data_IF_215425069300
#
_entry.id   IF_215425069300
#
_cell.length_a   1.000
_cell.length_b   1.000
_cell.length_c   1.000
_cell.angle_alpha   90.00
_cell.angle_beta   90.00
_cell.angle_gamma   90.00
#
_symmetry.space_group_name_H-M   'P 1'
#
loop_
_entity.id
_entity.type
_entity.pdbx_description
1 polymer ?
#
# COMPACT_ATOMS: atom_id res chain seq x y z
N UNK A 1 1.91 -2.65 35.88
CA UNK A 1 3.33 -2.94 34.68
C UNK A 1 2.83 -4.65 34.40
N UNK A 2 2.21 -5.04 33.36
CA UNK A 2 2.06 -6.45 33.04
C UNK A 2 2.88 -7.20 32.29
N UNK A 3 3.31 -8.52 32.78
CA UNK A 3 4.05 -9.43 32.81
C UNK A 3 4.35 -9.57 30.64
N UNK A 4 3.96 -9.11 30.09
CA UNK A 4 3.87 -9.06 28.64
C UNK A 4 4.58 -9.99 28.00
N UNK A 5 4.55 -10.93 27.60
CA UNK A 5 4.70 -12.07 26.55
C UNK A 5 4.23 -11.13 25.34
N UNK A 6 4.81 -10.69 24.40
CA UNK A 6 4.04 -10.62 23.25
C UNK A 6 3.66 -11.37 22.28
N UNK A 7 4.64 -12.62 22.34
CA UNK A 7 5.10 -13.39 21.39
C UNK A 7 5.73 -12.91 20.90
N UNK A 8 6.21 -14.19 19.68
CA UNK A 8 7.25 -13.64 18.47
C UNK A 8 6.75 -12.70 17.81
N UNK A 9 7.41 -11.79 17.19
CA UNK A 9 7.39 -10.90 16.30
C UNK A 9 8.10 -11.24 15.00
N UNK A 10 8.41 -12.19 15.26
CA UNK A 10 9.23 -12.76 13.60
C UNK A 10 9.18 -13.96 13.22
N UNK A 11 9.41 -14.60 11.90
CA UNK A 11 8.68 -15.41 11.11
C UNK A 11 10.29 -16.62 11.56
N UNK A 12 11.62 -16.12 11.06
CA UNK A 12 12.56 -16.42 10.91
C UNK A 12 13.98 -16.03 11.53
N UNK A 13 13.38 -15.22 12.96
CA UNK A 13 14.34 -14.87 13.62
C UNK A 13 15.21 -15.46 14.95
N UNK A 14 16.18 -15.33 15.02
CA UNK A 14 16.37 -15.63 16.22
C UNK A 14 15.86 -15.48 17.64
N UNK A 15 16.38 -16.06 18.64
CA UNK A 15 15.86 -15.42 20.37
C UNK A 15 15.97 -14.29 20.35
N UNK A 16 17.54 -13.82 19.61
CA UNK A 16 18.46 -12.81 20.03
C UNK A 16 17.72 -11.63 19.33
N UNK A 17 17.15 -11.92 18.35
CA UNK A 17 16.34 -10.70 17.99
C UNK A 17 15.48 -9.90 18.40
N UNK A 18 14.39 -11.32 18.70
CA UNK A 18 13.47 -11.30 19.50
C UNK A 18 13.46 -10.44 21.07
N UNK A 19 14.43 -10.74 21.76
CA UNK A 19 14.87 -10.43 22.41
C UNK A 19 14.93 -8.50 22.27
N UNK A 20 15.65 -8.51 21.18
CA UNK A 20 16.01 -6.80 20.82
C UNK A 20 14.91 -6.28 20.85
N UNK A 21 13.91 -6.19 19.57
CA UNK A 21 12.86 -6.13 19.42
C UNK A 21 11.68 -5.72 20.51
N UNK A 22 11.56 -6.40 21.98
CA UNK A 22 11.07 -6.35 22.95
C UNK A 22 11.17 -5.28 23.73
N UNK A 23 13.21 -5.55 23.58
CA UNK A 23 13.55 -4.04 24.41
C UNK A 23 12.99 -3.09 23.07
N UNK A 24 12.74 -2.77 22.07
CA UNK A 24 12.47 -1.40 20.96
C UNK A 24 10.75 -1.25 21.70
N UNK A 25 10.25 -2.62 21.61
CA UNK A 25 8.61 -2.12 22.24
C UNK A 25 8.66 -1.58 23.61
N UNK A 26 9.24 -2.32 24.34
CA UNK A 26 9.24 -1.52 25.79
C UNK A 26 9.62 -0.14 25.56
N UNK A 27 11.14 0.38 25.24
CA UNK A 27 11.23 1.29 24.87
C UNK A 27 9.79 2.50 24.44
N UNK A 28 9.18 2.16 23.09
CA UNK A 28 8.52 2.62 22.67
C UNK A 28 7.26 3.07 23.38
N UNK A 29 6.84 2.08 24.41
CA UNK A 29 5.59 1.80 25.25
C UNK A 29 5.47 3.08 25.90
N UNK A 30 7.26 3.26 26.81
CA UNK A 30 7.36 4.05 27.70
C UNK A 30 7.27 5.25 27.37
N UNK A 31 7.79 5.52 26.00
CA UNK A 31 7.45 7.06 25.46
C UNK A 31 6.28 7.74 25.23
N UNK A 32 5.67 6.38 24.71
CA UNK A 32 4.20 7.18 24.43
C UNK A 32 3.09 7.24 25.53
N UNK A 33 3.13 5.95 26.88
CA UNK A 33 2.95 6.37 27.68
C UNK A 33 3.48 7.60 28.65
N UNK A 34 4.40 8.14 28.93
CA UNK A 34 5.00 9.30 29.27
C UNK A 34 4.54 10.74 28.91
N UNK A 35 3.77 10.31 27.45
CA UNK A 35 3.39 11.65 27.02
C UNK A 35 1.92 11.71 26.33
N UNK A 36 1.44 11.12 27.14
CA UNK A 36 -0.27 10.75 26.66
C UNK A 36 -1.07 10.49 27.89
N UNK A 37 -2.12 11.42 28.72
CA UNK A 37 -2.66 11.26 29.86
C UNK A 37 -3.32 9.91 29.70
N UNK A 38 -3.41 9.11 30.74
CA UNK A 38 -4.38 7.22 30.13
C UNK A 38 -5.79 7.63 30.01
N UNK A 39 -6.15 8.29 30.47
CA UNK A 39 -7.77 9.02 29.96
C UNK A 39 -7.94 9.55 28.20
N UNK A 40 -6.97 9.57 27.69
CA UNK A 40 -7.30 10.04 26.41
C UNK A 40 -6.88 8.64 25.71
N UNK A 41 -6.32 7.74 26.43
CA UNK A 41 -5.64 6.79 24.94
C UNK A 41 -6.59 5.18 25.25
N UNK A 42 -7.06 4.56 24.49
CA UNK A 42 -7.41 3.40 24.48
C UNK A 42 -6.30 2.42 23.81
N UNK A 43 -5.35 2.31 23.48
CA UNK A 43 -4.33 1.71 23.00
C UNK A 43 -3.43 2.20 22.02
N UNK A 44 -2.36 1.12 22.48
CA UNK A 44 -1.22 1.42 21.11
C UNK A 44 -1.12 -0.02 20.46
N UNK A 45 -0.99 0.00 19.09
CA UNK A 45 -1.32 -1.11 18.64
C UNK A 45 0.09 -1.41 18.05
N UNK A 46 0.89 -2.44 17.83
CA UNK A 46 1.76 -2.45 16.02
C UNK A 46 0.69 -3.30 15.11
N UNK A 47 1.07 -3.24 14.19
CA UNK A 47 1.19 -3.57 12.93
C UNK A 47 1.64 -4.07 12.15
N UNK A 48 1.55 -4.61 10.91
CA UNK A 48 2.36 -4.75 9.54
C UNK A 48 2.94 -6.45 10.11
N UNK A 49 4.37 -6.55 9.93
CA UNK A 49 4.55 -7.71 10.12
C UNK A 49 4.82 -8.14 11.25
N UNK A 50 5.30 -7.27 11.91
CA UNK A 50 6.02 -7.45 13.80
C UNK A 50 4.48 -7.25 14.46
N UNK A 51 3.61 -6.70 14.16
CA UNK A 51 2.17 -6.75 14.41
C UNK A 51 1.80 -7.89 14.40
N UNK A 52 1.78 -8.78 13.62
CA UNK A 52 1.44 -10.32 13.13
C UNK A 52 2.74 -11.31 13.77
N UNK A 53 3.73 -10.85 13.88
CA UNK A 53 4.51 -12.48 14.68
C UNK A 53 4.90 -12.77 13.40
N UNK A 54 5.48 -11.93 12.33
CA UNK A 54 5.95 -12.28 10.95
C UNK A 54 7.12 -10.94 10.37
N UNK A 55 7.49 -10.34 10.88
CA UNK A 55 8.77 -9.53 10.76
C UNK A 55 9.66 -9.93 10.13
N UNK A 56 10.45 -9.02 9.41
CA UNK A 56 11.24 -9.60 8.56
C UNK A 56 12.43 -9.40 9.14
N UNK A 57 13.65 -10.14 9.33
CA UNK A 57 14.56 -10.18 9.63
C UNK A 57 16.04 -10.02 8.23
N UNK A 58 17.21 -9.39 9.19
CA UNK A 58 18.23 -9.33 7.42
C UNK A 58 19.50 -9.52 8.50
N UNK A 59 20.82 -9.95 8.24
CA UNK A 59 21.20 -10.30 8.50
C UNK A 59 22.46 -9.41 8.48
N UNK A 60 23.44 -8.52 9.06
CA UNK A 60 24.77 -7.95 9.22
C UNK A 60 25.59 -8.29 10.00
N UNK A 61 27.01 -8.45 9.20
CA UNK A 61 28.26 -8.61 9.51
C UNK A 61 27.90 -10.59 10.70
N UNK A 62 26.97 -11.61 10.24
CA UNK A 62 26.77 -12.50 11.31
C UNK A 62 25.74 -12.07 12.32
N UNK A 63 25.16 -10.89 12.52
CA UNK A 63 24.42 -10.52 13.35
C UNK A 63 22.65 -10.19 12.73
N UNK A 64 21.52 -10.84 13.25
CA UNK A 64 20.40 -10.30 13.07
C UNK A 64 19.66 -8.94 14.00
N UNK A 65 19.17 -8.24 12.80
CA UNK A 65 18.49 -7.08 13.09
C UNK A 65 16.91 -7.10 12.46
N UNK A 66 16.06 -6.66 12.60
CA UNK A 66 14.90 -5.73 12.41
C UNK A 66 15.24 -5.04 10.70
N UNK A 67 14.56 -6.03 10.12
CA UNK A 67 14.32 -5.50 8.53
C UNK A 67 13.59 -4.33 7.83
N UNK A 68 12.02 -4.64 8.76
CA UNK A 68 11.03 -3.32 8.12
C UNK A 68 11.15 -2.98 9.13
N UNK A 69 10.13 -1.09 8.85
CA UNK A 69 9.31 -0.68 9.63
C UNK A 69 8.86 -1.31 10.81
N UNK A 70 8.77 -0.79 11.79
CA UNK A 70 7.86 -0.97 13.18
C UNK A 70 6.42 0.33 13.06
N UNK A 71 5.18 -0.33 12.32
CA UNK A 71 4.10 0.65 12.41
C UNK A 71 3.54 -0.16 13.62
N UNK A 72 3.46 2.00 14.35
CA UNK A 72 1.83 1.37 15.36
C UNK A 72 1.06 2.47 15.12
N UNK A 73 -0.17 2.11 15.73
CA UNK A 73 -1.35 3.11 15.93
C UNK A 73 -1.54 3.55 17.23
N UNK A 74 -1.74 4.58 17.21
CA UNK A 74 -1.86 5.54 19.19
C UNK A 74 -3.73 5.68 18.72
N UNK A 75 -4.37 4.71 19.34
CA UNK A 75 -6.04 4.92 19.51
C UNK A 75 -6.23 5.77 20.09
N UNK A 76 -6.73 6.59 20.28
CA UNK A 76 -6.66 8.17 21.24
C UNK A 76 -8.67 7.88 21.55
N UNK A 77 -8.78 8.59 22.58
CA UNK A 77 -10.25 9.12 23.07
C UNK A 77 -10.35 10.25 23.10
N UNK A 78 -11.53 10.76 22.87
CA UNK A 78 -12.15 12.14 22.56
C UNK A 78 -10.53 13.09 22.30
N UNK A 79 -10.11 13.03 21.43
CA UNK A 79 -9.41 14.21 21.04
C UNK A 79 -9.75 14.06 19.40
N UNK A 80 -9.80 15.62 19.13
CA UNK A 80 -9.80 16.07 17.72
C UNK A 80 -8.39 16.12 17.07
N UNK A 81 -8.67 16.45 15.15
CA UNK A 81 -7.46 16.30 14.75
C UNK A 81 -6.55 17.33 14.96
N UNK A 82 -6.96 18.51 15.61
CA UNK A 82 -5.86 19.64 16.25
C UNK A 82 -5.23 18.81 17.26
N UNK A 83 -5.60 18.07 18.55
CA UNK A 83 -4.74 18.08 19.43
C UNK A 83 -4.37 16.44 19.03
N UNK A 84 -4.77 15.58 18.05
CA UNK A 84 -4.18 14.68 17.59
C UNK A 84 -2.59 14.80 16.96
N UNK A 85 -2.56 15.88 16.11
CA UNK A 85 -1.45 16.94 15.40
C UNK A 85 -1.05 17.37 16.38
N UNK A 86 -1.02 17.91 17.37
CA UNK A 86 -0.21 18.57 19.11
C UNK A 86 0.32 17.33 19.47
N UNK A 87 -0.27 15.87 19.59
CA UNK A 87 0.61 14.94 20.82
C UNK A 87 1.33 14.52 19.35
N UNK A 88 1.46 14.36 17.85
CA UNK A 88 2.04 13.76 17.14
C UNK A 88 3.18 14.42 16.56
N UNK A 89 3.25 16.02 17.39
CA UNK A 89 4.29 17.05 17.54
C UNK A 89 5.39 16.76 18.60
N UNK A 90 4.26 16.18 19.56
CA UNK A 90 5.18 16.04 20.64
C UNK A 90 5.76 14.82 21.16
N UNK A 91 5.38 13.63 20.52
CA UNK A 91 6.38 11.87 20.59
C UNK A 91 7.12 12.21 19.88
N UNK A 92 6.99 12.64 18.18
CA UNK A 92 7.81 12.48 16.98
C UNK A 92 9.40 12.81 17.76
N UNK A 93 9.81 13.95 18.41
CA UNK A 93 11.17 14.22 18.63
C UNK A 93 11.72 12.94 19.62
N UNK A 94 11.28 12.82 20.18
CA UNK A 94 10.84 11.49 21.49
C UNK A 94 11.59 10.31 20.98
N UNK A 95 11.02 9.81 19.68
CA UNK A 95 11.42 8.77 18.83
C UNK A 95 11.98 8.70 17.91
N UNK A 96 13.11 10.18 17.61
CA UNK A 96 14.29 10.38 17.17
C UNK A 96 15.38 9.91 17.32
N UNK A 97 15.75 9.90 18.96
CA UNK A 97 16.69 9.18 19.20
C UNK A 97 16.54 7.64 19.54
N UNK A 98 15.78 6.84 19.33
CA UNK A 98 15.57 5.36 18.88
C UNK A 98 15.18 4.92 17.64
N UNK A 99 14.65 5.65 16.40
CA UNK A 99 15.26 5.87 15.33
C UNK A 99 16.88 5.61 14.77
N UNK A 100 17.18 6.46 15.47
CA UNK A 100 19.03 6.62 15.38
C UNK A 100 19.36 5.39 15.42
N UNK A 101 19.37 4.99 16.84
CA UNK A 101 19.66 3.56 17.10
C UNK A 101 19.02 2.06 16.74
N UNK A 102 17.51 1.98 16.25
CA UNK A 102 17.99 1.11 15.18
C UNK A 102 17.98 1.37 13.72
N UNK A 103 18.21 0.07 12.84
CA UNK A 103 18.69 0.09 11.66
C UNK A 103 17.39 0.41 10.46
N UNK A 104 16.19 0.89 10.84
CA UNK A 104 14.77 0.61 10.92
C UNK A 104 14.26 1.98 11.57
N UNK A 105 12.92 2.17 10.44
CA UNK A 105 11.93 2.98 11.09
C UNK A 105 10.94 3.02 12.40
N UNK A 106 10.48 3.77 12.78
CA UNK A 106 9.30 3.88 13.88
C UNK A 106 8.36 4.36 12.97
N UNK A 107 6.98 4.15 12.67
CA UNK A 107 6.04 4.68 11.75
C UNK A 107 4.65 5.11 12.95
N UNK A 108 4.42 5.93 13.17
CA UNK A 108 3.67 5.84 14.42
C UNK A 108 1.89 7.16 14.07
N UNK A 109 1.16 6.49 13.32
CA UNK A 109 -0.38 6.68 13.13
C UNK A 109 -0.98 7.38 14.71
N UNK A 110 -1.77 8.24 14.23
CA UNK A 110 -2.74 8.79 15.27
C UNK A 110 -4.23 8.65 14.98
N UNK A 111 -4.84 8.11 15.44
CA UNK A 111 -6.42 7.84 14.83
C UNK A 111 -7.43 7.82 16.75
N UNK A 112 -8.74 8.53 16.57
CA UNK A 112 -9.59 8.35 17.41
C UNK A 112 -9.98 7.29 17.16
N UNK A 113 -10.56 6.43 18.54
CA UNK A 113 -11.37 5.53 18.74
C UNK A 113 -12.91 5.33 18.09
N UNK A 114 -13.35 6.21 18.28
CA UNK A 114 -14.87 7.23 17.52
C UNK A 114 -14.66 6.99 15.34
N UNK A 115 -13.58 7.37 15.24
CA UNK A 115 -13.52 7.48 13.81
C UNK A 115 -12.76 5.90 13.14
N UNK A 116 -12.20 5.17 14.19
CA UNK A 116 -12.13 3.73 13.63
C UNK A 116 -13.55 2.60 13.63
N UNK A 117 -14.37 3.11 14.83
CA UNK A 117 -15.30 2.54 15.03
C UNK A 117 -16.46 2.89 13.35
N UNK A 118 -16.57 4.03 12.68
CA UNK A 118 -16.98 4.38 11.65
C UNK A 118 -16.32 4.87 10.42
N UNK A 119 -14.83 3.95 10.21
CA UNK A 119 -14.15 3.81 8.86
C UNK A 119 -14.61 3.31 8.01
N UNK A 120 -14.75 3.18 6.76
CA UNK A 120 -15.43 2.31 5.63
C UNK A 120 -13.90 1.11 6.07
N UNK A 121 -14.66 -0.25 6.06
CA UNK A 121 -13.89 -1.70 6.22
C UNK A 121 -12.93 -1.51 5.47
N UNK A 122 -11.67 -2.00 5.24
CA UNK A 122 -10.46 -1.98 4.55
C UNK A 122 -9.87 -2.87 4.90
N UNK A 123 -9.03 -3.65 3.85
CA UNK A 123 -7.89 -4.32 4.25
C UNK A 123 -6.98 -4.27 4.75
N UNK A 124 -7.01 -3.33 5.05
CA UNK A 124 -5.71 -2.29 6.43
C UNK A 124 -6.18 -2.49 7.65
N UNK A 125 -7.54 -2.28 8.04
CA UNK A 125 -8.29 -2.73 9.01
C UNK A 125 -8.52 -4.06 9.67
N UNK A 126 -9.02 -5.01 8.53
CA UNK A 126 -8.85 -6.44 8.62
C UNK A 126 -7.58 -6.54 8.88
N UNK A 127 -7.04 -6.48 8.64
CA UNK A 127 -5.24 -6.71 8.68
C UNK A 127 -5.09 -6.50 10.24
N UNK A 128 -5.54 -5.01 10.52
CA UNK A 128 -5.25 -4.66 11.51
C UNK A 128 -6.46 -5.75 13.05
N UNK A 129 -7.64 -5.40 12.60
CA UNK A 129 -7.97 -6.46 13.57
C UNK A 129 -7.46 -7.50 13.97
N UNK A 130 -6.89 -8.70 13.19
CA UNK A 130 -7.04 -9.81 13.16
C UNK A 130 -4.80 -10.27 13.51
N UNK A 131 -4.41 -9.45 12.96
CA UNK A 131 -2.83 -9.52 12.78
C UNK A 131 -1.78 -8.10 13.41
N UNK A 132 -2.73 -7.63 14.78
CA UNK A 132 -2.10 -6.91 15.29
C UNK A 132 -1.41 -7.18 16.98
N UNK A 133 -0.58 -6.44 17.32
CA UNK A 133 -0.23 -6.90 19.25
C UNK A 133 -0.37 -5.40 19.33
N UNK A 134 -1.34 -5.71 20.75
CA UNK A 134 -1.79 -4.61 21.73
C UNK A 134 -0.32 -4.32 22.53
N UNK A 135 0.67 -3.19 22.16
CA UNK A 135 1.79 -3.10 22.97
C UNK A 135 1.18 -2.06 24.62
N UNK A 136 0.64 -1.10 24.46
CA UNK A 136 0.24 -0.90 25.74
C UNK A 136 -1.71 -0.58 25.58
N UNK A 137 -2.15 -0.54 26.90
CA UNK A 137 -3.75 -0.25 27.05
C UNK A 137 -4.86 -1.36 27.05
N UNK A 138 -5.86 -1.01 26.25
CA UNK A 138 -6.59 -2.03 26.01
C UNK A 138 -6.82 -3.00 25.58
N UNK A 139 -6.26 -4.29 24.96
CA UNK A 139 -5.76 -5.53 24.49
C UNK A 139 -7.22 -5.85 23.75
N UNK A 140 -8.56 -5.52 24.37
CA UNK A 140 -9.62 -5.91 23.77
C UNK A 140 -10.23 -5.44 22.98
N UNK A 141 -10.43 -3.77 22.84
CA UNK A 141 -10.56 -2.72 21.76
C UNK A 141 -10.08 -3.44 20.63
N UNK A 142 -9.25 -3.93 19.54
CA UNK A 142 -9.51 -3.95 18.37
C UNK A 142 -10.16 -5.07 17.90
N UNK A 143 -9.79 -6.56 18.89
CA UNK A 143 -10.92 -7.69 18.61
C UNK A 143 -11.91 -7.39 18.73
N UNK A 144 -12.81 -6.04 19.79
CA UNK A 144 -14.09 -5.99 19.41
C UNK A 144 -14.85 -5.18 18.14
N UNK A 145 -13.97 -4.36 17.42
CA UNK A 145 -14.39 -4.21 16.23
C UNK A 145 -14.80 -5.40 15.11
N UNK A 146 -15.34 -5.67 15.45
CA UNK A 146 -16.26 -6.98 14.52
C UNK A 146 -17.46 -6.82 13.09
N UNK A 147 -17.32 -5.51 12.71
CA UNK A 147 -17.45 -5.16 11.15
C UNK A 147 -16.48 -5.59 10.31
N UNK A 148 -14.79 -5.24 10.39
CA UNK A 148 -13.83 -5.18 9.75
C UNK A 148 -13.82 -7.28 9.49
N UNK A 149 -14.45 -7.47 8.35
CA UNK A 149 -14.56 -9.13 7.77
C UNK A 149 -13.85 -8.93 6.57
N UNK A 150 -13.36 -9.72 5.88
CA UNK A 150 -13.01 -10.00 4.69
C UNK A 150 -13.83 -9.76 3.68
N UNK A 151 -15.22 -10.62 3.95
CA UNK A 151 -16.63 -10.26 3.33
C UNK A 151 -17.02 -9.18 2.92
N UNK A 152 -16.81 -8.05 3.70
CA UNK A 152 -17.32 -6.47 3.28
C UNK A 152 -16.22 -6.01 2.70
N UNK A 153 -14.92 -6.20 2.96
CA UNK A 153 -14.50 -5.43 2.34
C UNK A 153 -14.71 -4.70 0.86
N UNK A 154 -14.57 -3.66 -0.15
CA UNK A 154 -15.03 -3.46 -1.32
C UNK A 154 -14.56 -3.68 -2.11
N UNK A 155 -14.36 -4.26 -2.97
CA UNK A 155 -13.75 -4.45 -4.44
C UNK A 155 -12.48 -3.44 -4.82
N UNK A 156 -12.90 -2.62 -4.46
CA UNK A 156 -12.37 -0.93 -5.10
C UNK A 156 -10.96 -0.85 -4.06
N UNK A 157 -10.84 -1.36 -2.65
CA UNK A 157 -9.59 -1.09 -2.36
C UNK A 157 -8.70 -2.76 -2.58
N UNK A 158 -9.06 -3.64 -2.69
CA UNK A 158 -8.07 -4.21 -3.07
C UNK A 158 -7.21 -4.01 -5.03
N UNK A 159 -8.11 -3.34 -5.63
CA UNK A 159 -7.99 -2.57 -7.00
C UNK A 159 -6.99 -1.59 -6.32
N UNK A 160 -7.45 -0.65 -5.73
CA UNK A 160 -6.27 0.45 -5.53
C UNK A 160 -5.24 -0.28 -4.39
N UNK A 161 -4.93 -1.69 -4.04
CA UNK A 161 -3.42 -2.32 -3.82
C UNK A 161 -2.79 -2.93 -4.88
N UNK A 162 -3.62 -2.92 -5.79
CA UNK A 162 -2.95 -2.99 -7.32
C UNK A 162 -2.13 -2.25 -7.99
N UNK A 163 -3.21 -0.77 -8.38
CA UNK A 163 -2.66 0.81 -8.29
C UNK A 163 -1.37 1.06 -7.25
N UNK A 164 -1.61 0.87 -6.05
CA UNK A 164 -0.34 1.28 -5.14
C UNK A 164 0.53 0.56 -5.59
N UNK A 165 0.96 -0.73 -5.62
CA UNK A 165 1.72 -1.59 -6.02
C UNK A 165 2.71 -1.66 -6.98
N UNK A 166 1.55 -1.52 -8.52
CA UNK A 166 2.22 -1.08 -9.85
C UNK A 166 2.62 0.23 -10.17
N UNK A 167 2.17 1.36 -9.35
CA UNK A 167 3.12 2.89 -9.21
C UNK A 167 4.27 2.56 -8.76
N UNK A 168 4.79 1.61 -7.95
CA UNK A 168 6.05 1.30 -7.40
C UNK A 168 6.60 0.70 -8.74
N UNK A 169 6.24 0.62 -9.75
CA UNK A 169 7.08 -0.06 -11.08
C UNK A 169 7.72 1.19 -12.27
N UNK A 170 6.40 1.67 -11.77
CA UNK A 170 6.59 3.24 -12.60
C UNK A 170 7.40 3.95 -12.33
N UNK A 171 7.83 4.12 -10.86
CA UNK A 171 8.93 5.01 -10.04
C UNK A 171 10.27 3.91 -10.56
N UNK A 172 10.23 3.10 -10.51
CA UNK A 172 11.59 2.38 -10.61
C UNK A 172 12.08 1.95 -12.63
N UNK A 173 11.12 2.02 -13.14
CA UNK A 173 11.44 2.46 -14.54
C UNK A 173 11.98 4.29 -14.69
N UNK A 174 11.28 5.30 -13.85
CA UNK A 174 11.95 6.45 -13.52
C UNK A 174 13.68 6.43 -13.24
N UNK A 175 13.68 5.49 -12.11
CA UNK A 175 15.21 5.51 -11.26
C UNK A 175 16.12 4.50 -12.69
N UNK A 176 15.47 3.73 -13.40
CA UNK A 176 16.37 3.00 -14.53
C UNK A 176 16.88 3.80 -15.61
N UNK A 177 15.97 4.89 -15.67
CA UNK A 177 16.60 5.70 -16.82
C UNK A 177 18.08 6.20 -16.54
N UNK A 178 18.54 6.56 -15.11
CA UNK A 178 19.90 6.82 -14.80
C UNK A 178 21.40 6.37 -15.41
N UNK A 179 21.98 7.39 -15.54
CA UNK A 179 23.26 6.56 -15.85
C UNK A 179 23.74 5.66 -15.09
N UNK A 180 24.28 6.07 -14.31
CA UNK A 180 24.58 4.67 -12.67
C UNK A 180 23.43 4.94 -11.98
N UNK A 181 23.41 3.52 -11.74
CA UNK A 181 22.43 3.24 -9.74
C UNK A 181 23.34 2.34 -9.43
N UNK A 182 23.83 3.68 -8.31
CA UNK A 182 24.32 3.03 -6.70
C UNK A 182 23.30 1.80 -6.20
N UNK A 183 24.12 1.64 -5.22
CA UNK A 183 23.65 0.52 -4.35
C UNK A 183 22.41 0.34 -3.86
N UNK A 184 22.15 1.67 -3.20
CA UNK A 184 20.74 2.03 -2.41
C UNK A 184 19.94 2.00 -3.68
N UNK A 185 20.19 2.72 -4.94
CA UNK A 185 19.36 2.36 -5.69
C UNK A 185 18.49 1.10 -6.24
N UNK A 186 19.95 0.27 -6.41
CA UNK A 186 19.51 -0.94 -6.39
C UNK A 186 18.90 -1.95 -5.43
N UNK A 187 18.89 -1.37 -4.62
CA UNK A 187 18.18 -2.41 -3.21
C UNK A 187 17.13 -1.68 -3.61
N UNK A 188 16.41 -0.34 -3.31
CA UNK A 188 15.23 0.15 -3.33
C UNK A 188 14.23 -0.18 -4.77
N UNK A 189 15.19 -0.36 -5.91
CA UNK A 189 14.41 -1.12 -7.05
C UNK A 189 14.06 -2.62 -6.87
N UNK A 190 14.96 -3.61 -6.01
CA UNK A 190 14.55 -5.10 -5.60
C UNK A 190 13.54 -4.46 -4.69
N UNK A 191 13.69 -4.00 -3.62
CA UNK A 191 12.31 -3.59 -2.85
C UNK A 191 10.92 -3.18 -3.14
N UNK A 192 10.97 -2.49 -4.43
CA UNK A 192 9.77 -1.95 -5.40
C UNK A 192 8.94 -2.96 -5.90
N UNK A 193 9.66 -4.14 -6.50
CA UNK A 193 9.72 -5.34 -6.81
C UNK A 193 9.15 -6.15 -6.10
N UNK A 194 9.86 -6.55 -5.19
CA UNK A 194 8.99 -7.85 -4.23
C UNK A 194 8.00 -7.16 -3.66
N UNK A 195 7.80 -5.54 -3.00
CA UNK A 195 6.65 -4.94 -2.65
C UNK A 195 5.50 -5.44 -4.07
N UNK A 196 5.92 -5.12 -5.13
CA UNK A 196 4.70 -5.59 -5.88
C UNK A 196 4.25 -6.48 -6.45
N UNK A 197 5.26 -7.85 -6.25
CA UNK A 197 4.79 -9.16 -6.57
C UNK A 197 3.97 -9.26 -5.05
N UNK A 198 4.48 -9.31 -4.08
CA UNK A 198 3.37 -9.33 -2.90
C UNK A 198 1.93 -9.23 -3.29
N UNK A 199 1.86 -7.47 -3.39
CA UNK A 199 0.35 -6.94 -3.46
C UNK A 199 -0.33 -7.15 -4.84
N UNK A 200 0.39 -8.08 -5.99
CA UNK A 200 -0.40 -8.35 -7.03
C UNK A 200 -0.88 -9.80 -6.51
N UNK A 201 -0.12 -10.50 -6.15
CA UNK A 201 -0.37 -11.95 -5.39
C UNK A 201 -1.49 -12.02 -4.22
N UNK A 202 -1.18 -10.78 -3.45
CA UNK A 202 -2.41 -10.49 -2.46
C UNK A 202 -3.70 -10.50 -2.98
N UNK A 203 -3.69 -9.01 -4.24
CA UNK A 203 -5.29 -8.78 -4.80
C UNK A 203 -5.84 -10.00 -5.63
N UNK A 204 -4.62 -11.01 -6.28
CA UNK A 204 -5.08 -11.85 -6.81
C UNK A 204 -5.72 -12.90 -5.66
N UNK A 205 -5.31 -13.25 -4.40
CA UNK A 205 -6.00 -13.93 -3.73
C UNK A 205 -7.38 -13.05 -2.59
N UNK A 206 -7.52 -12.33 -3.07
CA UNK A 206 -8.42 -11.46 -2.24
C UNK A 206 -9.77 -11.48 -3.74
N UNK A 207 -9.64 -11.68 -4.73
CA UNK A 207 -10.22 -11.78 -6.09
C UNK A 207 -10.62 -13.54 -6.36
N UNK A 208 -10.17 -14.11 -5.67
CA UNK A 208 -9.92 -15.54 -5.33
C UNK A 208 -10.62 -16.22 -4.13
N UNK A 209 -11.36 -15.47 -3.51
CA UNK A 209 -12.00 -15.67 -1.95
C UNK A 209 -10.97 -16.42 -1.22
N UNK A 210 -9.36 -16.14 -1.10
CA UNK A 210 -8.41 -17.16 -0.36
C UNK A 210 -7.76 -15.99 0.22
N UNK A 211 -8.02 -14.56 0.08
CA UNK A 211 -6.97 -13.72 1.22
C UNK A 211 -6.80 -14.15 2.93
N UNK A 212 -5.22 -13.84 3.40
CA UNK A 212 -5.76 -14.40 4.54
C UNK A 212 -4.38 -12.55 5.09
N UNK A 213 -5.15 -12.20 6.45
CA UNK A 213 -4.23 -11.26 6.84
C UNK A 213 -2.77 -11.87 7.30
N UNK A 214 -2.45 -13.36 7.67
CA UNK A 214 -1.47 -13.68 8.08
C UNK A 214 -0.24 -13.65 6.69
N UNK A 215 0.86 -13.31 6.44
CA UNK A 215 1.07 -13.44 5.01
C UNK A 215 2.34 -14.90 4.71
N UNK A 216 2.80 -15.66 5.96
CA UNK A 216 2.49 -17.16 5.98
C UNK A 216 1.73 -18.02 5.54
N UNK A 217 0.30 -17.84 5.86
CA UNK A 217 -0.83 -18.37 5.25
C UNK A 217 -1.48 -17.76 3.48
N UNK A 218 -1.08 -16.69 3.67
CA UNK A 218 -0.84 -16.57 2.31
C UNK A 218 -0.35 -17.17 1.17
N UNK A 219 1.28 -17.42 1.83
CA UNK A 219 2.03 -17.79 0.82
C UNK A 219 1.68 -19.41 0.59
N UNK A 220 1.30 -20.39 1.62
CA UNK A 220 0.84 -20.61 1.83
C UNK A 220 -0.29 -21.23 0.82
N UNK A 221 -1.09 -20.47 0.73
CA UNK A 221 -2.62 -20.43 -0.60
C UNK A 221 -2.52 -20.27 -1.43
N UNK A 222 -1.55 -19.62 -1.60
CA UNK A 222 -0.92 -19.21 -2.99
C UNK A 222 -0.06 -20.42 -3.64
N UNK A 223 0.48 -21.18 -3.21
CA UNK A 223 1.40 -22.57 -3.59
C UNK A 223 0.07 -23.35 -3.63
N UNK A 224 -1.14 -23.74 -2.78
CA UNK A 224 -1.78 -24.14 -3.14
C UNK A 224 -3.23 -24.28 -4.32
N UNK A 225 -2.60 -23.27 -4.81
CA UNK A 225 -3.89 -22.30 -5.99
C UNK A 225 -3.88 -23.60 -6.76
N UNK A 226 -4.77 -24.30 -7.61
CA UNK A 226 -4.72 -24.39 -8.95
C UNK A 226 -4.88 -23.73 -10.49
N UNK A 227 -5.31 -22.91 -9.95
CA UNK A 227 -5.87 -21.68 -10.88
C UNK A 227 -5.20 -20.55 -10.84
N UNK A 228 -3.77 -20.53 -10.34
CA UNK A 228 -3.10 -20.08 -10.69
C UNK A 228 -1.70 -20.45 -11.53
N UNK A 229 -1.04 -20.08 -12.67
CA UNK A 229 0.27 -20.43 -12.75
C UNK A 229 1.49 -20.76 -11.95
N UNK A 230 1.93 -21.76 -12.24
CA UNK A 230 2.99 -22.30 -11.19
C UNK A 230 4.31 -21.82 -11.18
N UNK A 231 4.72 -20.97 -12.54
CA UNK A 231 5.54 -19.39 -12.58
C UNK A 231 5.17 -18.52 -11.30
N UNK A 232 3.87 -17.63 -11.70
CA UNK A 232 3.90 -16.74 -10.93
C UNK A 232 4.01 -17.14 -9.25
N UNK A 233 2.98 -18.66 -8.68
CA UNK A 233 3.56 -19.38 -7.65
C UNK A 233 5.06 -19.26 -7.13
N UNK A 234 5.61 -19.02 -7.51
CA UNK A 234 7.27 -19.44 -7.51
C UNK A 234 7.87 -17.53 -7.16
N UNK A 235 7.40 -17.17 -7.89
CA UNK A 235 7.55 -15.67 -8.26
C UNK A 235 7.40 -15.03 -6.84
N UNK A 236 6.12 -15.31 -6.56
CA UNK A 236 4.84 -14.82 -4.97
C UNK A 236 5.69 -15.40 -3.98
N UNK A 237 6.34 -17.06 -3.78
CA UNK A 237 7.04 -17.58 -3.03
C UNK A 237 7.99 -16.91 -3.16
N UNK A 238 9.15 -16.75 -3.51
CA UNK A 238 10.43 -16.13 -3.65
C UNK A 238 10.30 -14.81 -2.83
N UNK A 239 9.17 -13.57 -3.27
CA UNK A 239 9.16 -12.67 -2.93
C UNK A 239 8.42 -12.51 -1.17
N UNK A 240 8.10 -13.56 -1.03
CA UNK A 240 6.97 -13.96 0.40
C UNK A 240 8.63 -14.21 1.23
N UNK A 241 9.31 -14.95 0.81
CA UNK A 241 10.38 -15.39 1.53
C UNK A 241 11.87 -14.18 1.31
N UNK A 242 11.62 -13.39 0.58
CA UNK A 242 12.84 -11.69 0.77
C UNK A 242 11.95 -11.48 1.74
N UNK A 243 10.24 -11.14 1.77
CA UNK A 243 10.12 -10.43 2.86
C UNK A 243 10.33 -10.57 4.09
N UNK A 244 10.33 -12.40 4.78
CA UNK A 244 10.81 -12.43 5.99
C UNK A 244 12.44 -12.49 6.20
N UNK A 245 13.15 -12.79 5.31
CA UNK A 245 14.65 -12.57 5.32
C UNK A 245 15.03 -12.25 4.34
N UNK A 246 15.55 -10.65 3.70
CA UNK A 246 15.83 -10.37 2.46
C UNK A 246 17.41 -10.66 2.36
N UNK A 247 17.76 -11.58 1.44
CA UNK A 247 19.31 -12.03 0.28
C UNK A 247 19.07 -11.16 -0.71
N UNK A 248 19.58 -9.68 -0.90
CA UNK A 248 19.40 -8.49 -1.78
C UNK A 248 20.95 -9.35 -2.59
N UNK A 249 22.01 -10.11 -2.42
CA UNK A 249 22.80 -10.27 -3.51
C UNK A 249 22.27 -11.29 -4.72
N UNK A 250 21.40 -12.53 -3.91
CA UNK A 250 21.01 -12.80 -4.99
C UNK A 250 19.74 -12.28 -5.79
N UNK A 251 19.68 -10.64 -6.05
CA UNK A 251 19.11 -10.03 -6.65
C UNK A 251 19.26 -9.00 -7.56
N UNK A 252 20.79 -9.01 -6.92
CA UNK A 252 22.05 -7.89 -7.17
C UNK A 252 22.08 -8.21 -8.24
N UNK A 253 22.72 -9.33 -9.22
CA UNK A 253 22.90 -9.96 -10.84
C UNK A 253 21.89 -9.89 -11.52
N UNK A 254 20.74 -9.46 -11.23
CA UNK A 254 19.48 -8.92 -12.37
C UNK A 254 19.35 -8.16 -13.24
N UNK A 255 19.23 -8.47 -14.37
CA UNK A 255 18.65 -7.44 -15.33
C UNK A 255 17.82 -6.81 -15.04
N UNK A 256 17.60 -5.46 -14.16
CA UNK A 256 16.65 -5.27 -13.98
C UNK A 256 15.27 -4.43 -14.97
N UNK A 257 15.88 -4.49 -16.05
CA UNK A 257 14.92 -3.73 -17.15
C UNK A 257 14.20 -5.36 -17.26
N UNK A 258 14.86 -6.17 -18.08
CA UNK A 258 13.97 -7.30 -18.55
C UNK A 258 13.32 -7.89 -17.13
N UNK A 259 13.55 -8.10 -16.00
CA UNK A 259 13.20 -8.75 -14.83
C UNK A 259 11.69 -7.76 -14.61
N UNK A 260 12.01 -6.98 -14.89
CA UNK A 260 10.34 -5.98 -14.96
C UNK A 260 9.48 -5.96 -16.12
N UNK A 261 10.17 -5.90 -17.42
CA UNK A 261 9.56 -6.56 -18.43
C UNK A 261 8.96 -8.10 -18.09
N UNK A 262 9.45 -9.00 -17.38
CA UNK A 262 9.00 -10.34 -17.54
C UNK A 262 7.68 -9.99 -16.61
N UNK A 263 7.66 -9.40 -15.54
CA UNK A 263 6.82 -9.27 -14.39
C UNK A 263 5.62 -8.27 -14.91
N UNK A 264 5.71 -7.87 -15.60
CA UNK A 264 5.04 -6.72 -16.32
C UNK A 264 3.72 -7.63 -16.59
N UNK A 265 3.85 -8.54 -17.53
CA UNK A 265 3.15 -9.50 -18.18
C UNK A 265 2.25 -10.21 -17.48
N UNK A 266 3.04 -10.79 -15.86
CA UNK A 266 1.95 -11.13 -14.98
C UNK A 266 1.17 -10.30 -14.70
N UNK A 267 1.31 -9.32 -14.13
CA UNK A 267 0.88 -8.25 -13.52
C UNK A 267 -0.42 -7.74 -14.08
N UNK A 268 -0.27 -7.80 -15.13
CA UNK A 268 -1.27 -7.05 -16.69
C UNK A 268 -1.95 -8.37 -16.58
N UNK A 269 -1.83 -9.47 -16.70
CA UNK A 269 -3.13 -10.56 -16.40
C UNK A 269 -3.38 -10.46 -15.20
N UNK A 270 -3.02 -10.69 -14.42
CA UNK A 270 -3.35 -10.23 -13.02
C UNK A 270 -4.64 -9.36 -12.48
N UNK A 271 -3.88 -8.01 -13.29
CA UNK A 271 -4.83 -6.90 -13.04
C UNK A 271 -6.08 -6.76 -14.04
N UNK A 272 -6.12 -7.73 -15.24
CA UNK A 272 -7.06 -7.80 -15.88
C UNK A 272 -8.05 -8.97 -15.06
N UNK A 273 -7.30 -9.97 -14.83
CA UNK A 273 -8.53 -11.05 -13.69
C UNK A 273 -9.12 -10.01 -12.71
N UNK A 274 -8.47 -9.47 -11.98
CA UNK A 274 -9.19 -9.04 -11.06
C UNK A 274 -9.83 -7.71 -10.92
N UNK A 275 -10.18 -6.42 -12.26
CA UNK A 275 -10.53 -6.12 -12.49
C UNK A 275 -11.87 -6.50 -13.49
N UNK A 276 -12.10 -7.57 -14.41
CA UNK A 276 -13.14 -8.34 -14.49
C UNK A 276 -13.67 -8.86 -13.32
N UNK A 277 -13.90 -9.71 -12.51
CA UNK A 277 -14.42 -10.10 -11.39
C UNK A 277 -14.48 -8.81 -10.42
N UNK A 278 -13.66 -7.76 -10.37
CA UNK A 278 -14.28 -6.23 -9.69
C UNK A 278 -15.91 -5.83 -10.50
N UNK A 279 -15.91 -5.70 -11.93
CA UNK A 279 -16.83 -5.30 -12.58
C UNK A 279 -18.30 -6.54 -12.91
N UNK A 280 -17.72 -7.67 -12.27
CA UNK A 280 -18.42 -8.48 -12.35
C UNK A 280 -18.52 -9.10 -14.27
N UNK A 281 -17.46 -9.00 -14.46
CA UNK A 281 -17.42 -9.67 -16.36
C UNK A 281 -16.60 -11.25 -16.18
N UNK A 282 -16.69 -11.89 -17.10
CA UNK A 282 -16.15 -12.91 -17.53
C UNK A 282 -14.46 -12.46 -18.16
N UNK A 283 -14.51 -11.52 -18.67
CA UNK A 283 -13.45 -10.75 -19.15
C UNK A 283 -13.35 -9.46 -19.21
N UNK A 284 -12.52 -8.68 -19.15
CA UNK A 284 -12.54 -7.27 -20.27
C UNK A 284 -11.28 -6.94 -21.10
N UNK A 285 -11.88 -6.09 -22.29
CA UNK A 285 -10.60 -5.59 -22.75
C UNK A 285 -9.92 -4.59 -22.09
N UNK A 286 -9.06 -4.49 -21.99
CA UNK A 286 -7.95 -2.63 -21.85
C UNK A 286 -8.91 -1.43 -22.55
N UNK A 287 -9.12 -1.86 -23.97
CA UNK A 287 -9.57 -0.90 -25.07
C UNK A 287 -10.62 -0.08 -24.51
N UNK A 288 -11.56 -0.83 -23.76
CA UNK A 288 -13.11 -0.68 -23.26
C UNK A 288 -13.20 -0.46 -21.94
N UNK A 289 -11.84 -1.04 -21.21
CA UNK A 289 -12.08 -0.54 -19.59
C UNK A 289 -12.47 0.36 -19.13
N UNK A 290 -11.82 1.52 -19.28
CA UNK A 290 -12.19 2.92 -18.67
C UNK A 290 -13.49 3.34 -18.94
N UNK A 291 -14.04 3.28 -20.05
CA UNK A 291 -15.74 3.40 -20.43
C UNK A 291 -16.08 2.63 -19.56
N UNK A 292 -15.99 1.37 -19.19
CA UNK A 292 -16.71 0.34 -18.38
C UNK A 292 -16.67 0.71 -16.93
N UNK A 293 -15.12 1.15 -16.26
CA UNK A 293 -15.21 1.29 -15.31
C UNK A 293 -15.54 2.38 -14.49
N UNK A 294 -15.19 3.42 -15.30
CA UNK A 294 -16.43 4.63 -15.16
C UNK A 294 -17.63 4.78 -14.94
N UNK A 295 -18.16 3.67 -15.75
CA UNK A 295 -19.56 3.79 -15.58
C UNK A 295 -20.42 2.96 -14.58
N UNK A 296 -19.29 1.90 -14.10
CA UNK A 296 -19.29 1.36 -12.77
C UNK A 296 -18.81 2.16 -11.72
N UNK A 297 -18.52 3.40 -11.54
CA UNK A 297 -17.87 3.96 -10.72
C UNK A 297 -19.35 4.57 -10.25
N UNK A 298 -20.07 4.94 -11.30
CA UNK A 298 -21.44 6.00 -11.03
C UNK A 298 -22.57 5.14 -10.39
N UNK A 299 -23.02 3.72 -11.17
CA UNK A 299 -23.54 3.26 -10.39
C UNK A 299 -23.17 2.18 -9.19
N UNK A 300 -21.83 2.24 -8.92
CA UNK A 300 -21.75 1.39 -7.58
C UNK A 300 -22.03 2.21 -6.60
N UNK A 301 -22.82 1.32 -5.86
CA UNK A 301 -23.26 1.83 -4.08
C UNK A 301 -22.34 1.87 -3.20
N UNK A 302 -22.79 3.32 -2.78
CA UNK A 302 -21.69 3.80 -2.01
C UNK A 302 -22.26 2.90 -0.39
N UNK A 303 -21.20 2.27 0.38
CA UNK A 303 -21.40 1.66 2.05
C UNK A 303 -21.58 2.80 2.70
N UNK A 304 -21.85 4.13 2.68
CA UNK A 304 -22.37 4.98 3.56
C UNK A 304 -22.91 6.18 2.78
N UNK A 305 -23.77 6.69 3.57
CA UNK A 305 -24.00 8.09 3.25
C UNK A 305 -23.38 9.06 3.23
N UNK A 306 -22.29 8.90 3.83
CA UNK A 306 -20.77 9.72 3.86
C UNK A 306 -19.95 9.82 2.48
N UNK A 307 -20.19 8.70 2.01
CA UNK A 307 -19.62 8.14 0.43
C UNK A 307 -20.32 8.64 -0.66
N UNK A 308 -22.06 8.72 -0.34
CA UNK A 308 -22.53 9.17 -1.42
C UNK A 308 -22.43 10.43 -1.63
N UNK A 309 -22.41 11.57 -0.22
CA UNK A 309 -22.47 12.89 -0.44
C UNK A 309 -21.10 13.24 -0.98
N UNK A 310 -20.14 12.52 -1.21
CA UNK A 310 -19.05 12.72 -1.45
C UNK A 310 -18.92 12.81 -2.79
N UNK A 311 -19.40 11.46 -3.26
CA UNK A 311 -20.11 11.58 -5.11
C UNK A 311 -20.22 12.67 -5.32
N UNK A 312 -21.14 13.42 -4.84
CA UNK A 312 -22.29 14.38 -4.80
C UNK A 312 -21.42 15.52 -5.01
N UNK A 313 -20.62 16.31 -3.98
CA UNK A 313 -19.55 17.39 -3.98
C UNK A 313 -18.15 16.98 -5.42
N UNK A 314 -17.67 15.83 -5.20
CA UNK A 314 -17.16 15.31 -6.62
C UNK A 314 -17.46 15.93 -8.08
N UNK A 315 -18.57 15.75 -7.96
CA UNK A 315 -19.58 16.12 -9.46
C UNK A 315 -19.29 17.68 -9.65
N UNK A 316 -19.37 18.71 -8.96
CA UNK A 316 -19.26 19.85 -9.04
C UNK A 316 -17.70 20.02 -8.64
N UNK A 317 -16.40 19.39 -8.83
CA UNK A 317 -15.25 19.75 -8.59
C UNK A 317 -15.16 20.37 -10.07
N UNK A 318 -14.38 20.92 -10.63
CA UNK A 318 -14.26 21.26 -11.70
C UNK A 318 -13.55 20.50 -12.46
N UNK A 319 -13.51 19.34 -13.01
CA UNK A 319 -12.88 18.20 -13.48
C UNK A 319 -13.67 18.26 -14.65
N UNK A 320 -12.87 18.50 -15.93
CA UNK A 320 -12.87 18.60 -17.45
C UNK A 320 -12.87 17.13 -17.97
N UNK A 321 -13.83 16.69 -17.89
CA UNK A 321 -13.61 15.44 -19.04
C UNK A 321 -13.68 15.75 -20.85
N UNK A 322 -12.62 16.03 -20.97
CA UNK A 322 -12.70 15.66 -22.91
C UNK A 322 -11.99 14.77 -23.46
N UNK A 323 -13.02 13.97 -23.85
CA UNK A 323 -12.93 12.60 -24.77
C UNK A 323 -14.25 12.45 -24.95
N UNK A 324 -14.24 11.15 -25.68
CA UNK A 324 -15.09 10.56 -26.25
C UNK A 324 -15.28 9.27 -25.43
N UNK A 325 -16.95 9.32 -25.15
CA UNK A 325 -17.51 8.64 -23.68
C UNK A 325 -19.36 8.60 -23.81
N UNK A 326 -19.62 7.71 -23.06
CA UNK A 326 -20.99 7.39 -22.57
C UNK A 326 -21.31 8.26 -21.49
N UNK A 327 -22.77 9.28 -21.49
CA UNK A 327 -23.15 9.68 -20.43
C UNK A 327 -22.87 9.48 -19.16
N UNK A 328 -23.10 8.25 -18.92
CA UNK A 328 -23.18 7.66 -17.76
C UNK A 328 -20.97 7.67 -17.67
N UNK A 329 -20.39 7.12 -18.24
CA UNK A 329 -18.99 7.66 -18.30
C UNK A 329 -18.68 8.86 -17.79
N UNK A 330 -18.71 9.99 -18.30
CA UNK A 330 -18.90 11.00 -18.20
C UNK A 330 -18.97 11.47 -16.80
N UNK A 331 -20.33 11.08 -16.22
CA UNK A 331 -20.84 11.18 -15.18
C UNK A 331 -19.58 10.51 -13.84
N UNK A 332 -19.49 9.34 -14.33
CA UNK A 332 -18.72 8.29 -13.38
C UNK A 332 -17.42 8.84 -13.00
N UNK A 333 -16.98 9.53 -14.84
CA UNK A 333 -15.63 10.35 -14.13
C UNK A 333 -15.92 11.17 -13.43
N UNK A 334 -16.64 11.89 -13.61
CA UNK A 334 -17.01 13.05 -12.38
C UNK A 334 -17.18 12.96 -10.94
N UNK A 335 -18.03 12.06 -10.28
CA UNK A 335 -18.45 11.43 -9.10
C UNK A 335 -17.29 11.05 -8.65
N UNK A 336 -16.02 10.33 -9.27
CA UNK A 336 -14.56 10.40 -8.76
C UNK A 336 -14.23 11.25 -7.69
N UNK A 337 -13.08 11.12 -6.51
CA UNK A 337 -12.13 11.86 -6.71
C UNK A 337 -11.38 11.86 -7.51
N UNK A 338 -9.79 12.43 -7.28
CA UNK A 338 -8.65 12.51 -8.15
C UNK A 338 -8.10 10.77 -8.09
N UNK A 339 -8.12 10.50 -6.86
CA UNK A 339 -7.82 9.42 -6.50
C UNK A 339 -8.35 8.24 -6.99
N UNK A 340 -9.85 8.26 -6.90
CA UNK A 340 -10.38 6.89 -7.92
C UNK A 340 -10.40 7.35 -9.94
N UNK A 341 -10.26 8.33 -10.33
CA UNK A 341 -9.96 8.48 -11.64
C UNK A 341 -8.40 8.20 -12.11
N UNK A 342 -6.81 8.18 -11.03
CA UNK A 342 -5.93 7.46 -11.04
C UNK A 342 -5.88 6.13 -11.37
N UNK A 343 -6.86 5.70 -10.92
CA UNK A 343 -6.90 4.18 -10.56
C UNK A 343 -7.57 3.44 -11.54
N UNK A 344 -8.30 4.58 -12.17
CA UNK A 344 -9.04 3.79 -13.62
C UNK A 344 -8.32 3.88 -14.30
N UNK A 345 -7.11 5.24 -14.13
CA UNK A 345 -6.71 5.30 -15.98
C UNK A 345 -5.32 4.55 -15.97
N UNK A 346 -4.96 4.22 -14.61
CA UNK A 346 -3.33 3.42 -14.13
C UNK A 346 -2.71 2.38 -15.35
N UNK A 347 -3.70 1.42 -16.13
CA UNK A 347 -3.63 0.29 -16.59
C UNK A 347 -2.72 0.80 -17.93
N UNK A 348 -3.60 2.13 -18.42
CA UNK A 348 -3.31 2.93 -19.50
C UNK A 348 -1.94 2.95 -19.66
N UNK A 349 -1.26 3.77 -18.51
CA UNK A 349 0.10 4.36 -18.47
C UNK A 349 0.62 3.18 -17.78
N UNK A 350 0.59 2.07 -16.66
CA UNK A 350 1.68 0.70 -16.32
C UNK A 350 2.22 -0.01 -17.57
N UNK A 351 0.38 -0.45 -18.27
CA UNK A 351 1.21 -1.37 -19.60
C UNK A 351 1.01 -0.79 -21.02
N UNK A 352 1.11 0.57 -20.97
CA UNK A 352 1.68 0.79 -22.25
C UNK A 352 0.36 0.87 -23.21
N UNK A 353 -0.71 0.99 -23.13
CA UNK A 353 -1.57 0.88 -23.65
C UNK A 353 -1.80 2.10 -24.87
N UNK A 354 -2.11 1.72 -25.99
CA UNK A 354 -2.04 3.13 -27.17
C UNK A 354 -3.76 3.32 -27.12
N UNK A 355 -4.70 3.50 -26.31
CA UNK A 355 -6.07 3.69 -26.70
C UNK A 355 -6.24 4.88 -26.80
N UNK A 356 -6.50 5.87 -28.01
CA UNK A 356 -6.64 7.19 -28.53
C UNK A 356 -7.92 7.55 -27.62
N UNK A 357 -8.99 6.97 -27.31
CA UNK A 357 -9.97 8.01 -27.12
C UNK A 357 -9.79 7.92 -25.51
N UNK A 358 -9.02 7.17 -25.02
CA UNK A 358 -8.62 7.47 -23.22
C UNK A 358 -7.22 7.72 -23.00
N UNK A 359 -6.47 8.20 -23.91
CA UNK A 359 -5.03 8.93 -23.96
C UNK A 359 -5.59 10.07 -23.95
N UNK A 360 -6.60 10.94 -24.89
CA UNK A 360 -6.36 12.28 -24.14
C UNK A 360 -7.08 12.42 -23.32
N UNK A 361 -8.07 12.28 -22.47
CA UNK A 361 -8.48 12.11 -21.40
C UNK A 361 -7.51 11.98 -20.42
N UNK A 362 -6.85 10.93 -20.81
CA UNK A 362 -5.78 10.55 -19.23
C UNK A 362 -4.68 11.83 -19.27
N UNK A 363 -4.47 12.35 -20.43
CA UNK A 363 -3.25 13.20 -20.91
C UNK A 363 -3.64 14.88 -19.92
N UNK A 364 -4.88 14.72 -20.50
CA UNK A 364 -5.73 16.14 -20.25
C UNK A 364 -5.92 16.40 -18.68
N UNK A 365 -6.38 14.78 -17.58
CA UNK A 365 -6.29 14.97 -16.64
C UNK A 365 -5.12 14.98 -15.86
N UNK A 366 -4.40 14.45 -16.62
CA UNK A 366 -2.80 14.74 -16.01
C UNK A 366 -1.95 16.12 -15.98
N UNK A 367 -2.53 16.81 -16.91
CA UNK A 367 -1.58 17.77 -17.49
C UNK A 367 -0.97 17.74 -18.24
N UNK A 368 -0.30 16.67 -18.71
CA UNK A 368 0.78 16.31 -19.55
C UNK A 368 0.82 16.96 -20.25
N UNK A 369 2.16 17.12 -20.85
CA UNK A 369 2.15 18.02 -21.87
C UNK A 369 2.36 17.26 -23.09
N UNK A 370 2.58 16.01 -23.17
CA UNK A 370 1.84 15.06 -24.71
C UNK A 370 0.88 13.91 -24.55
N UNK A 371 0.60 13.13 -24.99
CA UNK A 371 0.19 11.91 -25.23
C UNK A 371 1.50 10.80 -25.15
N UNK A 372 2.63 11.25 -24.86
CA UNK A 372 3.49 9.77 -25.19
C UNK A 372 3.78 8.94 -23.76
N UNK A 373 3.99 8.11 -23.84
CA UNK A 373 3.38 7.32 -22.75
C UNK A 373 5.08 7.60 -21.38
N UNK A 374 6.04 8.00 -21.56
CA UNK A 374 6.78 9.00 -20.94
C UNK A 374 6.69 10.10 -20.41
N UNK A 375 5.92 11.32 -20.50
CA UNK A 375 5.26 12.33 -20.16
C UNK A 375 3.77 11.71 -19.25
N UNK A 376 3.04 10.98 -19.60
CA UNK A 376 2.01 10.10 -18.92
C UNK A 376 2.42 10.14 -17.66
N UNK A 377 3.40 8.92 -17.85
CA UNK A 377 4.75 8.10 -16.80
C UNK A 377 4.72 9.61 -14.99
N UNK A 378 5.38 10.43 -15.89
CA UNK A 378 6.03 11.34 -15.16
C UNK A 378 4.92 12.40 -15.00
N UNK A 379 3.79 12.88 -14.73
CA UNK A 379 2.41 13.44 -14.81
C UNK A 379 1.85 12.76 -13.96
N UNK A 380 1.64 11.51 -14.28
CA UNK A 380 1.25 10.50 -13.26
C UNK A 380 1.77 10.45 -11.89
N UNK A 381 3.03 10.30 -11.83
CA UNK A 381 4.09 10.46 -10.94
C UNK A 381 3.36 11.47 -10.08
N UNK A 382 3.08 12.94 -10.60
CA UNK A 382 3.01 14.11 -10.62
C UNK A 382 1.78 14.07 -9.67
N UNK A 383 0.40 13.66 -10.35
CA UNK A 383 -0.67 13.60 -9.58
C UNK A 383 -0.23 12.80 -8.35
N UNK A 384 0.07 11.56 -8.76
CA UNK A 384 0.18 10.07 -7.25
C UNK A 384 0.62 11.04 -6.21
N UNK A 385 1.81 11.81 -6.50
CA UNK A 385 2.26 12.45 -5.11
C UNK A 385 1.08 13.08 -4.69
N UNK A 386 0.45 14.58 -5.15
CA UNK A 386 -0.49 15.41 -4.80
C UNK A 386 -1.76 14.46 -4.44
N UNK A 387 -2.20 14.21 -5.11
CA UNK A 387 -3.49 13.08 -4.29
C UNK A 387 -3.05 11.98 -3.68
N UNK A 388 -2.12 11.02 -3.44
CA UNK A 388 -1.78 9.83 -2.79
C UNK A 388 -0.68 9.63 -1.79
N UNK A 389 0.11 10.31 -1.77
CA UNK A 389 1.34 9.76 -0.70
C UNK A 389 2.53 11.45 -1.26
N UNK A 390 2.03 11.80 -0.24
CA UNK A 390 3.10 13.26 -0.28
C UNK A 390 4.25 12.83 0.03
N UNK A 391 4.82 11.82 0.96
CA UNK A 391 6.22 11.15 1.46
C UNK A 391 6.80 10.78 -0.26
N UNK A 392 6.64 10.21 -1.37
CA UNK A 392 6.91 10.29 -2.20
C UNK A 392 7.80 11.42 -2.91
N UNK A 393 7.59 12.29 -2.79
CA UNK A 393 8.49 13.77 -2.92
C UNK A 393 9.66 13.93 -2.37
N UNK A 394 9.57 13.35 -0.94
CA UNK A 394 11.04 13.41 -0.31
C UNK A 394 12.03 12.14 -1.04
N UNK A 395 11.22 11.20 -1.39
CA UNK A 395 11.97 9.66 -1.96
C UNK A 395 12.81 10.29 -3.43
N UNK A 396 11.88 10.83 -4.70
CA UNK A 396 12.37 11.43 -5.58
C UNK A 396 13.19 12.40 -5.19
N UNK A 397 13.18 13.30 -4.52
CA UNK A 397 14.14 14.64 -3.92
C UNK A 397 15.40 13.99 -3.77
N UNK A 398 15.49 12.30 -2.70
CA UNK A 398 16.44 12.17 -1.89
C UNK A 398 17.42 11.16 -3.44
N UNK A 399 16.65 10.64 -4.31
CA UNK A 399 17.12 10.05 -5.41
C UNK A 399 17.22 10.69 -6.64
N UNK A 400 17.58 12.43 -6.56
CA UNK A 400 17.69 13.10 -7.90
C UNK A 400 16.64 12.86 -8.81
N UNK A 401 15.39 12.14 -8.71
CA UNK A 401 14.31 12.14 -9.56
C UNK A 401 13.82 13.30 -10.35
N UNK A 402 13.60 14.15 -11.20
CA UNK A 402 13.16 14.99 -11.55
C UNK A 402 11.95 14.64 -12.62
N UNK A 403 10.81 15.00 -12.49
CA UNK A 403 9.77 15.02 -12.74
C UNK A 403 9.47 15.93 -14.41
N UNK A 404 10.22 17.10 -14.45
CA UNK A 404 10.10 17.82 -15.36
C UNK A 404 11.21 17.99 -16.45
N UNK A 405 10.56 17.31 -17.22
CA UNK A 405 11.34 17.04 -18.76
C UNK A 405 12.18 18.24 -19.30
N UNK A 406 12.36 19.23 -18.48
CA UNK A 406 13.50 20.71 -18.77
C UNK A 406 14.86 20.76 -17.88
N UNK A 407 15.51 19.72 -18.09
CA UNK A 407 16.89 19.29 -17.33
C UNK A 407 17.48 18.59 -18.34
#
# INVERSE_FOLDING_TARGET
MTNNSWGKFTVRGSEDVEKKIMEIMKEVAFIIESQINPNNFTALIMLGGYGRGEGGVVIFDGKEYPHNNFDFLLITRNLNKKKQNDLKKKIYPKLIPLNRKIKTQIDLGIVNASNLKHTANRIIWYDMRFGHKTILGDENFVPSLRRFRLQTIPKWDARNLLVNRGTLMIINELLLKKKNLDNDVRKLIIKHINKAIIGYGDALLFFLNDYNWSYVEKQKRMQNRNDVSEDFKKIYDKAMEFRFQPKYENYMRYDYIRWMEELKSHFEYIHKYCEAQHLGKPEIDWNEYPEIAFKRAFFERSPSVREFLKKFINIFENKKYQGKGSLFCKLGFKTLDSSGVLAILFPLIAYNLKNKNFMDVTSNFLNSPSTSIEDLRRSYIKAWMQYRDNALQALLHKHKIYLDSSR
#
